data_IF_695727456956
#
_entry.id   IF_695727456956
#
_cell.length_a   1.000
_cell.length_b   1.000
_cell.length_c   1.000
_cell.angle_alpha   90.00
_cell.angle_beta   90.00
_cell.angle_gamma   90.00
#
_symmetry.space_group_name_H-M   'P 1'
#
loop_
_entity.id
_entity.type
_entity.pdbx_description
1 polymer ?
#
# COMPACT_ATOMS: atom_id res chain seq x y z
N UNK A 1 38.49 7.49 -32.73
CA UNK A 1 38.63 8.61 -30.74
C UNK A 1 37.21 7.79 -29.75
N UNK A 2 37.71 7.09 -28.98
CA UNK A 2 36.41 6.16 -28.55
C UNK A 2 35.36 6.92 -27.57
N UNK A 3 34.67 7.33 -27.25
CA UNK A 3 33.75 8.61 -26.78
C UNK A 3 33.66 7.39 -25.04
N UNK A 4 34.48 7.10 -23.90
CA UNK A 4 34.30 6.94 -22.87
C UNK A 4 33.31 7.53 -22.27
N UNK A 5 32.00 6.96 -22.34
CA UNK A 5 30.90 6.78 -21.28
C UNK A 5 30.88 7.33 -20.34
N UNK A 6 30.48 8.23 -20.38
CA UNK A 6 31.00 8.72 -18.46
C UNK A 6 29.56 8.18 -17.73
N UNK A 7 29.54 6.79 -17.48
CA UNK A 7 28.64 6.29 -16.37
C UNK A 7 28.41 7.08 -15.06
N UNK A 8 27.97 8.10 -15.01
CA UNK A 8 27.53 9.06 -13.85
C UNK A 8 27.50 8.04 -12.71
N UNK A 9 27.87 7.69 -11.40
CA UNK A 9 27.62 7.13 -10.57
C UNK A 9 26.61 7.60 -9.93
N UNK A 10 25.64 6.45 -9.10
CA UNK A 10 24.53 6.50 -8.92
C UNK A 10 24.63 7.61 -7.61
N UNK A 11 23.69 8.79 -7.65
CA UNK A 11 23.81 9.10 -6.19
C UNK A 11 23.21 8.47 -5.16
N UNK A 12 24.37 7.85 -3.68
CA UNK A 12 24.29 7.65 -2.83
C UNK A 12 23.98 8.94 -1.08
N UNK A 13 23.93 10.15 -1.75
CA UNK A 13 23.96 10.87 -0.72
C UNK A 13 22.83 11.72 -0.71
N UNK A 14 21.91 11.84 0.22
CA UNK A 14 20.13 12.47 0.57
C UNK A 14 20.99 13.70 0.00
N UNK A 15 19.48 14.41 -1.11
CA UNK A 15 19.52 15.47 -0.73
C UNK A 15 17.39 15.91 -0.78
N UNK A 16 17.48 17.20 -0.67
CA UNK A 16 15.76 17.24 -0.79
C UNK A 16 15.11 17.49 -2.17
N UNK A 17 15.95 18.03 -2.94
CA UNK A 17 15.40 18.16 -4.21
C UNK A 17 15.14 16.61 -4.77
N UNK A 18 16.34 15.56 -4.42
CA UNK A 18 16.52 14.22 -5.18
C UNK A 18 15.08 13.36 -4.13
N UNK A 19 14.76 14.01 -2.84
CA UNK A 19 13.83 13.13 -2.37
C UNK A 19 12.60 13.59 -2.72
N UNK A 20 12.23 14.86 -2.69
CA UNK A 20 11.18 15.85 -3.19
C UNK A 20 10.58 14.86 -4.89
N UNK A 21 11.68 14.50 -5.74
CA UNK A 21 11.59 14.23 -7.41
C UNK A 21 11.43 12.56 -7.24
N UNK A 22 11.23 12.16 -6.14
CA UNK A 22 11.22 10.60 -5.69
C UNK A 22 9.63 10.90 -5.47
N UNK A 23 9.15 11.60 -4.32
CA UNK A 23 7.84 11.41 -4.19
C UNK A 23 7.23 11.79 -4.97
N UNK A 24 6.97 12.86 -6.00
CA UNK A 24 6.39 13.49 -6.87
C UNK A 24 6.16 12.23 -7.73
N UNK A 25 7.33 11.52 -8.30
CA UNK A 25 7.12 10.36 -9.07
C UNK A 25 6.01 9.00 -8.99
N UNK A 26 6.53 9.15 -7.32
CA UNK A 26 5.55 8.23 -6.76
C UNK A 26 4.50 8.41 -6.26
N UNK A 27 4.23 9.42 -6.51
CA UNK A 27 2.59 10.09 -6.56
C UNK A 27 1.63 10.05 -7.38
N UNK A 28 2.65 10.24 -8.94
CA UNK A 28 2.11 9.93 -10.10
C UNK A 28 1.95 8.51 -10.77
N UNK A 29 2.34 7.68 -9.72
CA UNK A 29 2.19 6.06 -9.65
C UNK A 29 2.98 5.33 -10.10
N UNK A 30 4.37 5.97 -9.99
CA UNK A 30 5.89 4.96 -10.63
C UNK A 30 6.11 4.13 -9.17
N UNK A 31 6.76 2.94 -9.42
CA UNK A 31 7.01 2.13 -8.70
C UNK A 31 8.22 2.80 -8.49
N UNK A 32 8.60 2.77 -6.92
CA UNK A 32 10.35 3.10 -6.57
C UNK A 32 11.54 2.61 -7.26
N UNK A 33 10.90 1.39 -7.51
CA UNK A 33 11.75 0.33 -8.70
C UNK A 33 12.33 0.64 -10.02
N UNK A 34 11.30 1.31 -10.62
CA UNK A 34 11.54 1.81 -11.61
C UNK A 34 11.80 3.24 -11.80
N UNK A 35 11.90 4.12 -10.75
CA UNK A 35 12.58 5.49 -10.62
C UNK A 35 14.41 4.97 -10.13
N UNK A 36 14.43 3.90 -9.22
CA UNK A 36 15.57 3.86 -9.56
C UNK A 36 16.12 2.61 -10.31
N UNK A 37 15.75 2.76 -11.13
CA UNK A 37 16.19 1.91 -12.59
C UNK A 37 17.13 2.99 -13.39
N UNK A 38 16.61 3.99 -13.13
CA UNK A 38 16.89 5.33 -14.17
C UNK A 38 18.17 5.80 -13.64
N UNK A 39 19.27 6.21 -14.85
CA UNK A 39 20.39 6.90 -14.61
C UNK A 39 20.39 8.16 -13.63
N UNK A 40 21.13 8.67 -12.85
CA UNK A 40 21.42 9.33 -11.99
C UNK A 40 20.19 9.34 -10.71
N UNK A 41 19.61 8.53 -11.04
CA UNK A 41 18.33 8.09 -9.46
C UNK A 41 19.28 6.93 -8.44
N UNK A 42 19.31 7.19 -7.46
CA UNK A 42 19.93 6.54 -6.67
C UNK A 42 19.50 4.82 -6.37
N UNK A 43 20.50 4.14 -5.65
CA UNK A 43 19.65 2.62 -5.73
C UNK A 43 18.32 2.67 -4.55
N UNK A 44 18.00 1.65 -5.18
CA UNK A 44 16.50 1.36 -4.28
C UNK A 44 16.81 1.34 -2.74
N UNK A 45 18.05 0.55 -2.15
CA UNK A 45 18.48 0.23 -1.24
C UNK A 45 18.63 1.71 -0.17
N UNK A 46 18.93 2.47 -1.17
CA UNK A 46 19.48 4.18 -0.37
C UNK A 46 18.41 5.06 -0.03
N UNK A 47 17.10 4.41 -0.99
CA UNK A 47 15.83 5.05 -1.14
C UNK A 47 15.42 4.33 0.72
N UNK A 48 15.29 3.15 0.60
CA UNK A 48 14.73 2.59 2.15
C UNK A 48 15.34 2.82 3.53
N UNK A 49 17.15 3.18 3.12
CA UNK A 49 17.87 3.59 3.83
C UNK A 49 17.54 5.09 4.68
N UNK A 50 17.31 5.99 3.58
CA UNK A 50 16.52 7.45 3.62
C UNK A 50 15.15 7.49 4.53
N UNK A 51 14.53 6.05 4.57
CA UNK A 51 13.31 6.39 5.42
C UNK A 51 13.30 5.92 6.63
N UNK A 52 14.76 5.96 7.02
CA UNK A 52 14.81 5.26 8.61
C UNK A 52 15.44 5.94 8.80
N UNK A 53 16.52 6.98 8.45
CA UNK A 53 17.51 8.09 8.51
C UNK A 53 16.92 9.56 8.48
N UNK A 54 15.74 9.57 8.32
CA UNK A 54 15.27 10.77 7.77
C UNK A 54 13.40 10.94 8.02
N UNK A 55 12.98 11.36 8.85
CA UNK A 55 11.58 11.42 9.55
C UNK A 55 10.79 12.05 8.42
N UNK A 56 11.49 13.61 8.28
CA UNK A 56 10.84 14.41 6.84
C UNK A 56 10.27 13.58 5.67
N UNK A 57 12.08 13.26 5.09
CA UNK A 57 11.46 12.25 3.85
C UNK A 57 10.39 11.86 4.16
N UNK A 58 10.37 10.41 5.50
CA UNK A 58 9.29 9.36 5.36
C UNK A 58 7.86 9.87 5.52
N UNK A 59 7.81 11.08 5.96
CA UNK A 59 6.35 11.61 6.33
C UNK A 59 6.32 12.30 4.48
N UNK A 60 6.46 12.58 3.77
CA UNK A 60 6.69 12.71 1.92
C UNK A 60 6.83 11.92 1.37
N UNK A 61 7.17 10.58 1.72
CA UNK A 61 7.01 9.50 1.36
C UNK A 61 5.62 8.65 1.33
N UNK A 62 5.34 8.50 2.81
CA UNK A 62 4.01 8.12 3.22
C UNK A 62 3.03 9.03 2.57
N UNK A 63 2.40 10.27 2.17
CA UNK A 63 1.83 11.26 1.92
C UNK A 63 1.87 11.08 0.40
N UNK A 64 3.48 11.05 -0.66
CA UNK A 64 2.91 10.05 -1.41
C UNK A 64 2.53 9.18 -2.25
N UNK A 65 2.43 8.14 -1.32
CA UNK A 65 2.26 6.70 -1.58
C UNK A 65 0.51 7.05 -1.61
N UNK A 66 -0.15 7.36 -0.20
CA UNK A 66 -1.86 8.12 0.14
C UNK A 66 -2.17 8.43 -1.78
N UNK A 67 -1.41 9.49 -2.45
CA UNK A 67 -1.75 9.88 -3.60
C UNK A 67 -1.72 8.84 -4.57
N UNK A 68 -0.30 8.71 -4.40
CA UNK A 68 -0.43 7.05 -5.32
C UNK A 68 -1.57 6.38 -5.51
N UNK A 69 -2.01 5.76 -4.29
CA UNK A 69 -3.46 5.09 -4.13
C UNK A 69 -4.47 5.52 -4.82
N UNK A 70 -4.79 7.04 -4.65
CA UNK A 70 -5.91 7.69 -5.15
C UNK A 70 -6.02 7.46 -6.71
N UNK A 71 -4.58 7.67 -7.28
CA UNK A 71 -4.55 7.24 -9.17
C UNK A 71 -4.52 6.24 -9.16
N UNK A 72 -3.69 5.08 -8.49
CA UNK A 72 -4.27 3.62 -9.02
C UNK A 72 -6.08 3.38 -9.12
N UNK A 73 -6.78 3.95 -8.15
CA UNK A 73 -8.31 4.25 -7.62
C UNK A 73 -8.87 4.47 -8.89
N UNK A 74 -8.71 5.81 -9.52
CA UNK A 74 -9.07 6.24 -10.49
C UNK A 74 -8.68 5.46 -11.65
N UNK A 75 -7.73 5.07 -12.15
CA UNK A 75 -7.15 4.48 -13.42
C UNK A 75 -7.99 3.17 -13.65
N UNK A 76 -8.88 2.87 -11.97
CA UNK A 76 -9.88 1.17 -12.50
C UNK A 76 -10.55 1.45 -13.13
N UNK A 77 -11.02 2.80 -12.57
CA UNK A 77 -12.53 3.47 -13.49
C UNK A 77 -12.10 3.57 -14.90
N UNK A 78 -11.13 4.15 -15.11
CA UNK A 78 -10.24 4.05 -16.86
C UNK A 78 -10.53 2.94 -17.79
N UNK A 79 -9.74 1.88 -16.73
CA UNK A 79 -9.73 0.82 -17.39
C UNK A 79 -10.94 -0.28 -17.34
N UNK A 80 -12.08 -0.16 -16.80
CA UNK A 80 -13.16 -0.74 -16.65
C UNK A 80 -14.63 -0.12 -17.72
N UNK A 81 -13.66 1.20 -17.94
CA UNK A 81 -14.52 1.83 -19.20
C UNK A 81 -14.36 1.65 -20.59
N UNK A 82 -13.02 1.62 -20.58
CA UNK A 82 -12.10 1.42 -22.10
C UNK A 82 -12.80 0.36 -22.87
N UNK A 83 -13.69 -0.18 -23.64
CA UNK A 83 -14.05 -0.98 -24.41
C UNK A 83 -13.49 -0.88 -25.75
N UNK A 84 -12.36 0.01 -26.20
CA UNK A 84 -12.01 0.35 -27.24
C UNK A 84 -10.93 -0.90 -27.93
N UNK A 85 -10.62 -1.47 -27.41
CA UNK A 85 -10.18 -3.11 -27.93
C UNK A 85 -10.59 -4.52 -27.35
N UNK A 86 -11.96 -4.60 -26.85
CA UNK A 86 -13.06 -5.61 -26.54
C UNK A 86 -13.60 -5.97 -27.47
N UNK A 87 -12.94 -5.99 -28.71
CA UNK A 87 -13.46 -6.57 -29.67
C UNK A 87 -12.26 -6.37 -31.37
N UNK A 88 -12.18 -7.30 -32.05
CA UNK A 88 -11.18 -7.66 -33.05
C UNK A 88 -12.27 -8.17 -33.84
N UNK A 89 -11.72 -7.35 -35.27
CA UNK A 89 -12.13 -7.79 -36.55
C UNK A 89 -11.23 -8.96 -36.70
N UNK A 90 -11.96 -10.36 -37.20
CA UNK A 90 -11.53 -11.61 -38.20
C UNK A 90 -10.79 -11.27 -39.80
N UNK A 91 -9.76 -12.06 -39.88
CA UNK A 91 -9.56 -12.41 -41.34
C UNK A 91 -10.82 -12.68 -42.23
N UNK A 92 -12.33 -13.00 -41.79
CA UNK A 92 -13.14 -12.88 -42.29
C UNK A 92 -14.18 -11.75 -42.55
N UNK A 93 -13.96 -10.95 -41.66
CA UNK A 93 -14.58 -9.54 -41.42
C UNK A 93 -15.47 -9.27 -40.76
N UNK A 94 -15.25 -10.54 -39.65
CA UNK A 94 -16.52 -10.39 -38.37
C UNK A 94 -15.85 -9.99 -37.31
N UNK A 95 -17.15 -9.36 -36.61
CA UNK A 95 -16.34 -8.77 -35.32
C UNK A 95 -16.27 -9.79 -33.86
N UNK A 96 -15.59 -10.13 -33.24
CA UNK A 96 -14.89 -11.06 -32.09
C UNK A 96 -14.71 -10.60 -30.96
N UNK A 97 -14.81 -11.04 -30.05
CA UNK A 97 -14.64 -10.70 -28.33
C UNK A 97 -12.84 -10.91 -28.21
N UNK A 98 -12.36 -9.82 -28.23
CA UNK A 98 -10.79 -9.96 -27.79
C UNK A 98 -11.18 -10.49 -26.38
N UNK A 99 -11.12 -11.32 -25.86
CA UNK A 99 -10.49 -12.53 -24.91
C UNK A 99 -9.51 -12.26 -23.87
N UNK A 100 -8.13 -12.21 -24.70
CA UNK A 100 -7.06 -11.55 -24.10
C UNK A 100 -7.42 -10.31 -23.52
N UNK A 101 -7.26 -8.97 -24.12
CA UNK A 101 -7.61 -8.00 -23.65
C UNK A 101 -8.37 -8.16 -22.78
N UNK A 102 -9.58 -8.18 -22.84
CA UNK A 102 -10.52 -8.21 -21.53
C UNK A 102 -9.88 -8.92 -20.28
N UNK A 103 -9.84 -10.20 -20.44
CA UNK A 103 -8.88 -10.62 -19.20
C UNK A 103 -7.57 -9.81 -18.68
N UNK A 104 -6.65 -9.44 -19.36
CA UNK A 104 -5.78 -8.31 -19.10
C UNK A 104 -6.34 -6.99 -18.43
N UNK A 105 -7.34 -6.78 -19.00
CA UNK A 105 -7.88 -5.67 -18.22
C UNK A 105 -8.71 -5.98 -16.96
N UNK A 106 -9.04 -7.34 -16.63
CA UNK A 106 -9.33 -7.70 -15.56
C UNK A 106 -8.29 -7.68 -14.58
N UNK A 107 -7.38 -8.26 -15.06
CA UNK A 107 -6.26 -8.32 -13.94
C UNK A 107 -5.36 -6.84 -13.65
N UNK A 108 -5.58 -6.57 -14.92
CA UNK A 108 -5.01 -4.80 -14.24
C UNK A 108 -5.78 -4.21 -12.79
N UNK A 109 -7.09 -4.34 -13.11
CA UNK A 109 -8.14 -3.57 -12.02
C UNK A 109 -8.01 -4.12 -10.75
N UNK A 110 -7.72 -5.61 -10.80
CA UNK A 110 -7.61 -7.02 -9.83
C UNK A 110 -6.17 -6.44 -9.19
N UNK A 111 -5.49 -6.19 -9.74
CA UNK A 111 -3.79 -5.78 -9.12
C UNK A 111 -3.81 -4.79 -8.77
N UNK A 112 -4.49 -3.45 -9.51
CA UNK A 112 -4.68 -2.00 -8.35
C UNK A 112 -5.37 -1.90 -7.45
N UNK A 113 -6.51 -2.73 -7.68
CA UNK A 113 -7.63 -2.18 -6.36
C UNK A 113 -6.33 -3.24 -5.24
N UNK A 114 -5.85 -4.32 -5.41
CA UNK A 114 -5.28 -5.00 -4.02
C UNK A 114 -4.15 -4.11 -3.55
N UNK A 115 -3.59 -3.34 -4.34
CA UNK A 115 -2.34 -2.39 -3.83
C UNK A 115 -2.94 -1.60 -3.40
N UNK A 116 -3.85 -0.55 -4.18
CA UNK A 116 -4.33 0.15 -3.55
C UNK A 116 -5.08 -0.13 -1.51
N UNK A 117 -5.47 -1.15 -1.85
CA UNK A 117 -5.69 -1.59 -0.32
C UNK A 117 -5.02 -1.67 0.51
N UNK A 118 -3.80 -2.47 0.10
CA UNK A 118 -2.51 -2.31 0.97
C UNK A 118 -1.70 -1.23 1.08
N UNK A 119 -1.70 0.03 0.16
CA UNK A 119 -1.12 1.08 0.57
C UNK A 119 -1.62 2.42 1.47
N UNK A 120 -2.90 2.19 0.61
CA UNK A 120 -4.01 3.12 1.70
C UNK A 120 -5.24 1.93 2.68
N UNK A 121 -4.98 1.37 3.40
CA UNK A 121 -5.84 0.66 4.19
C UNK A 121 -6.92 1.32 4.88
N UNK A 122 -6.95 2.45 4.83
CA UNK A 122 -7.71 3.40 6.18
C UNK A 122 -9.39 3.74 4.95
N UNK A 123 -8.73 3.87 3.82
CA UNK A 123 -9.72 4.40 2.40
C UNK A 123 -9.97 3.42 1.62
N UNK A 124 -9.38 2.45 1.20
CA UNK A 124 -9.70 1.25 0.07
C UNK A 124 -9.27 -0.23 0.35
N UNK A 125 -9.30 -0.39 2.00
CA UNK A 125 -9.15 -1.62 2.85
C UNK A 125 -10.33 -2.25 3.01
N UNK A 126 -10.80 -3.46 3.48
CA UNK A 126 -11.81 -4.48 3.31
C UNK A 126 -11.97 -4.08 5.21
N UNK A 127 -13.37 -3.31 5.65
CA UNK A 127 -13.93 -2.92 6.65
C UNK A 127 -13.91 -4.18 7.52
N UNK A 128 -12.54 -4.95 8.15
CA UNK A 128 -12.95 -5.90 9.27
C UNK A 128 -13.85 -4.86 10.73
N UNK A 129 -15.17 -5.28 10.25
CA UNK A 129 -15.83 -5.45 11.50
C UNK A 129 -15.65 -6.06 12.72
N UNK A 130 -14.71 -6.53 13.50
CA UNK A 130 -13.91 -7.43 14.55
C UNK A 130 -15.72 -6.45 15.29
N UNK A 131 -16.35 -7.31 15.82
CA UNK A 131 -17.38 -7.10 16.92
C UNK A 131 -16.97 -7.96 17.74
N UNK A 132 -15.99 -7.64 19.03
CA UNK A 132 -15.59 -7.72 19.70
C UNK A 132 -16.32 -7.59 21.00
N UNK A 133 -16.89 -8.66 21.33
CA UNK A 133 -18.04 -9.15 22.29
C UNK A 133 -17.63 -8.81 23.51
N UNK A 134 -17.22 -8.07 23.94
CA UNK A 134 -16.55 -7.36 25.45
C UNK A 134 -16.98 -7.94 26.90
N UNK A 135 -18.44 -8.53 26.10
CA UNK A 135 -19.37 -9.48 27.55
C UNK A 135 -18.46 -10.45 28.33
N UNK A 136 -17.26 -11.46 27.49
CA UNK A 136 -16.37 -12.59 27.86
C UNK A 136 -15.24 -12.59 29.36
N UNK A 137 -15.49 -10.77 28.89
CA UNK A 137 -13.88 -10.05 29.81
C UNK A 137 -14.35 -9.67 30.97
N UNK A 138 -15.19 -9.54 31.21
CA UNK A 138 -16.06 -9.25 32.50
C UNK A 138 -16.70 -10.18 33.52
N UNK A 139 -16.74 -11.19 33.19
CA UNK A 139 -17.03 -12.51 33.75
C UNK A 139 -15.61 -13.28 34.56
N UNK A 140 -14.63 -12.93 33.89
CA UNK A 140 -13.25 -13.62 34.04
C UNK A 140 -12.41 -12.32 35.28
N UNK A 141 -12.74 -11.38 35.02
CA UNK A 141 -12.33 -10.61 36.27
C UNK A 141 -12.78 -10.70 37.18
N UNK A 142 -14.06 -10.41 37.00
CA UNK A 142 -15.37 -10.71 38.36
C UNK A 142 -15.09 -12.29 39.05
N UNK A 143 -14.45 -13.45 38.49
CA UNK A 143 -14.16 -14.51 39.19
C UNK A 143 -12.82 -14.40 39.65
N UNK A 144 -11.66 -13.75 38.68
CA UNK A 144 -10.55 -13.26 39.41
C UNK A 144 -10.53 -12.48 40.76
N UNK A 145 -11.36 -11.75 40.85
CA UNK A 145 -11.43 -10.52 41.52
C UNK A 145 -11.72 -11.56 42.71
N UNK A 146 -12.94 -12.41 42.69
CA UNK A 146 -13.50 -13.36 43.81
C UNK A 146 -12.68 -14.63 44.14
N UNK A 147 -11.52 -14.91 43.34
CA UNK A 147 -11.01 -15.67 44.00
C UNK A 147 -9.57 -15.05 44.32
N UNK A 148 -9.49 -14.13 44.57
CA UNK A 148 -8.27 -13.23 45.34
C UNK A 148 -8.46 -12.55 46.32
N UNK A 149 -9.88 -12.14 46.70
CA UNK A 149 -10.56 -12.21 47.67
C UNK A 149 -10.84 -13.52 49.08
N UNK A 150 -11.50 -14.48 47.70
CA UNK A 150 -11.41 -15.84 48.94
C UNK A 150 -9.60 -16.36 49.66
N UNK A 151 -8.45 -15.89 48.74
CA UNK A 151 -7.09 -16.41 48.89
C UNK A 151 -6.99 -15.21 50.04
N UNK A 152 -7.15 -14.28 50.43
CA UNK A 152 -6.71 -13.00 51.22
C UNK A 152 -7.21 -13.14 52.26
N UNK A 153 -8.59 -14.43 52.39
CA UNK A 153 -9.05 -14.88 53.95
C UNK A 153 -9.70 -13.58 54.35
N UNK A 154 -10.65 -12.75 53.60
CA UNK A 154 -11.35 -11.73 53.87
C UNK A 154 -12.88 -11.73 53.49
N UNK A 155 -13.15 -13.37 53.76
CA UNK A 155 -14.34 -13.56 54.23
C UNK A 155 -15.22 -12.69 55.38
N UNK A 156 -15.89 -11.52 55.26
CA UNK A 156 -16.19 -10.81 56.55
C UNK A 156 -16.77 -11.49 57.17
N UNK A 157 -16.46 -11.50 58.29
CA UNK A 157 -17.39 -12.04 59.70
C UNK A 157 -18.11 -10.95 59.78
N UNK A 158 -19.25 -11.00 59.29
CA UNK A 158 -20.22 -10.39 60.34
C UNK A 158 -20.78 -10.95 61.27
N UNK A 159 -20.21 -10.58 62.40
CA UNK A 159 -20.91 -11.31 63.96
C UNK A 159 -22.13 -10.26 64.82
N UNK A 160 -22.77 -10.56 64.07
CA UNK A 160 -24.30 -10.16 65.62
C UNK A 160 -24.30 -8.66 65.40
#
# INVERSE_FOLDING_TARGET
MTQKEITMARPSTYTDELAEAICERIASGESVRSICSEDGMPAQSSVYKWLIDNDTFSEKYARAREIQAEILAEEIIEIADDSSRDSVVDDDGNERLNAEFVARSRLRVDARKWYASKVAPKKYGDRIQQDINANVNISLIDRVLEARKRARGDDGEDTA
#
